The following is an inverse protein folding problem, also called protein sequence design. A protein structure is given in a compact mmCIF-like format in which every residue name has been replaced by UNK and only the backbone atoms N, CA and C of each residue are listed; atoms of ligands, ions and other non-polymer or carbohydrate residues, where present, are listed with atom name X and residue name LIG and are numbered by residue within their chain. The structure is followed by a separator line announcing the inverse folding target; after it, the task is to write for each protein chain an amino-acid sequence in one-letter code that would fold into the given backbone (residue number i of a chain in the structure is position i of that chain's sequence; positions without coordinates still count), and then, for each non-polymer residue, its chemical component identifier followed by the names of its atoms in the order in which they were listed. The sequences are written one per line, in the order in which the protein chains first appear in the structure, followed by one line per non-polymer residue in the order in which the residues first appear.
data_IF_784397071513
#
_entry.id   IF_784397071513
#
_cell.length_a   1.000
_cell.length_b   1.000
_cell.length_c   1.000
_cell.angle_alpha   90.00
_cell.angle_beta   90.00
_cell.angle_gamma   90.00
#
_symmetry.space_group_name_H-M   'P 1'
#
loop_
_entity.id
_entity.type
_entity.pdbx_description
1 polymer ?
#
# COMPACT_ATOMS: atom_id res chain seq x y z
N UNK A 1 28.70 72.02 18.10
CA UNK A 1 28.13 73.01 17.37
C UNK A 1 29.55 73.03 16.48
N UNK A 2 29.28 73.21 15.31
CA UNK A 2 29.60 73.01 14.34
C UNK A 2 30.98 72.31 13.43
N UNK A 3 31.32 71.68 12.73
CA UNK A 3 30.29 71.51 11.33
C UNK A 3 31.92 70.99 10.06
N UNK A 4 32.08 70.34 9.83
CA UNK A 4 32.70 70.08 8.21
C UNK A 4 33.98 70.07 8.02
N UNK A 5 34.71 69.50 7.12
CA UNK A 5 34.78 68.15 6.33
C UNK A 5 36.17 68.31 5.63
N UNK A 6 36.42 66.93 5.44
CA UNK A 6 37.71 66.84 4.07
C UNK A 6 38.82 66.78 3.63
N UNK A 7 39.56 66.35 3.68
CA UNK A 7 40.49 66.38 2.92
C UNK A 7 41.10 65.19 2.54
N UNK A 8 40.77 64.05 1.29
CA UNK A 8 41.91 63.79 0.63
C UNK A 8 43.00 62.31 1.10
N UNK A 9 42.14 60.88 1.09
CA UNK A 9 43.30 60.27 0.00
C UNK A 9 43.17 59.06 -0.03
N UNK A 10 43.07 58.23 -1.17
CA UNK A 10 43.39 56.52 -1.56
C UNK A 10 43.64 55.79 -0.81
N UNK A 11 43.48 54.61 -0.78
CA UNK A 11 44.13 52.91 -0.62
C UNK A 11 43.23 51.92 -0.58
N UNK A 12 43.80 50.95 -1.08
CA UNK A 12 43.39 49.85 -1.30
C UNK A 12 43.27 48.81 -0.09
N UNK A 13 42.75 47.94 0.80
CA UNK A 13 42.69 47.08 1.40
C UNK A 13 41.50 46.10 1.10
N UNK A 14 42.22 44.92 -0.10
CA UNK A 14 41.84 43.26 -0.36
C UNK A 14 41.43 43.10 1.10
N UNK A 15 39.61 42.65 0.92
CA UNK A 15 38.97 41.61 1.92
C UNK A 15 38.37 41.04 1.07
N UNK A 16 38.31 39.61 1.59
CA UNK A 16 38.07 37.92 0.81
C UNK A 16 36.60 38.08 1.49
N UNK A 17 35.77 37.86 0.48
CA UNK A 17 34.18 37.51 0.59
C UNK A 17 34.13 36.00 -0.14
N UNK A 18 34.39 35.01 -0.09
CA UNK A 18 33.17 34.26 0.85
C UNK A 18 32.00 33.81 0.34
N UNK A 19 31.86 33.10 -0.25
CA UNK A 19 30.73 31.76 -0.95
C UNK A 19 29.56 32.57 -1.15
N UNK A 20 29.16 31.85 -2.33
CA UNK A 20 27.86 31.30 -2.34
C UNK A 20 27.85 30.88 -3.81
N UNK A 21 28.49 29.36 -3.74
CA UNK A 21 27.37 28.74 -4.77
C UNK A 21 26.12 28.62 -5.24
N UNK A 22 26.10 29.03 -5.91
CA UNK A 22 24.27 28.83 -6.36
C UNK A 22 24.29 27.05 -7.01
N UNK A 23 23.61 26.90 -6.13
CA UNK A 23 23.24 25.42 -5.64
C UNK A 23 21.91 25.68 -6.61
N UNK A 24 21.79 25.08 -7.29
CA UNK A 24 20.91 24.50 -8.88
C UNK A 24 19.47 24.13 -7.65
N UNK A 25 18.24 24.48 -7.98
CA UNK A 25 17.33 24.05 -7.59
C UNK A 25 16.65 23.43 -8.27
N UNK A 26 17.30 22.68 -8.51
CA UNK A 26 16.28 21.62 -9.37
C UNK A 26 15.12 21.16 -8.80
N UNK A 27 13.72 22.22 -9.35
CA UNK A 27 12.64 21.67 -9.30
C UNK A 27 12.04 20.68 -10.11
N UNK A 28 12.39 19.26 -9.98
CA UNK A 28 11.64 18.91 -10.53
C UNK A 28 9.93 18.93 -10.52
N UNK A 29 9.27 19.42 -11.07
CA UNK A 29 8.35 20.16 -11.42
C UNK A 29 7.29 18.20 -11.38
N UNK A 30 6.89 17.90 -10.15
CA UNK A 30 6.05 17.21 -10.65
C UNK A 30 4.95 16.97 -11.25
N UNK A 31 5.08 16.08 -12.24
CA UNK A 31 3.76 15.99 -12.93
C UNK A 31 2.18 15.85 -12.40
N UNK A 32 1.66 16.48 -13.49
CA UNK A 32 -0.05 16.48 -12.72
C UNK A 32 -0.43 14.65 -12.18
N UNK A 33 -0.05 14.38 -13.58
CA UNK A 33 -0.27 12.85 -13.50
C UNK A 33 0.28 11.65 -11.95
N UNK A 34 1.41 12.31 -11.83
CA UNK A 34 2.58 11.99 -10.75
C UNK A 34 1.20 12.49 -9.04
N UNK A 35 0.79 13.56 -9.55
CA UNK A 35 0.27 13.96 -8.20
C UNK A 35 -0.98 13.36 -8.07
N UNK A 36 -2.11 13.15 -9.17
CA UNK A 36 -2.68 12.58 -9.18
C UNK A 36 -2.77 11.18 -8.36
N UNK A 37 -1.35 10.07 -9.02
CA UNK A 37 -1.03 8.85 -8.01
C UNK A 37 -0.74 9.26 -6.97
N UNK A 38 -0.36 9.83 -6.04
CA UNK A 38 0.25 10.22 -4.95
C UNK A 38 -0.94 10.91 -4.22
N UNK A 39 -2.04 11.56 -4.90
CA UNK A 39 -3.26 12.13 -3.64
C UNK A 39 -3.93 10.82 -4.11
N UNK A 40 -4.81 9.91 -4.75
CA UNK A 40 -5.30 8.91 -4.91
C UNK A 40 -5.00 7.79 -3.95
N UNK A 41 -3.55 7.43 -4.47
CA UNK A 41 -2.72 6.47 -3.77
C UNK A 41 -2.77 6.87 -2.01
N UNK A 42 -2.55 7.54 -1.66
CA UNK A 42 -2.43 8.26 -0.02
C UNK A 42 -3.77 7.69 0.24
N UNK A 43 -5.08 8.11 -0.82
CA UNK A 43 -6.68 8.25 0.27
C UNK A 43 -6.46 6.30 0.17
N UNK A 44 -6.26 5.59 -0.49
CA UNK A 44 -6.39 4.06 -0.52
C UNK A 44 -5.45 3.56 0.21
N UNK A 45 -4.13 4.01 0.69
CA UNK A 45 -3.45 3.72 1.56
C UNK A 45 -4.17 4.00 3.19
N UNK A 46 -4.79 5.80 3.48
CA UNK A 46 -5.40 5.37 4.73
C UNK A 46 -6.57 5.29 4.87
N UNK A 47 -7.50 4.40 3.64
CA UNK A 47 -8.54 3.80 4.55
C UNK A 47 -8.31 2.38 4.28
N UNK A 48 -7.26 1.92 3.14
CA UNK A 48 -6.90 0.61 3.66
C UNK A 48 -6.51 -0.02 5.28
N UNK A 49 -5.52 1.06 5.99
CA UNK A 49 -4.80 0.68 7.00
C UNK A 49 -6.12 1.01 8.25
N UNK A 50 -7.05 1.51 7.96
CA UNK A 50 -8.27 2.24 8.67
C UNK A 50 -9.13 0.61 9.02
N UNK A 51 -9.13 -0.07 8.00
CA UNK A 51 -10.01 -1.42 7.89
C UNK A 51 -8.98 -2.28 8.26
N UNK A 52 -7.14 -2.79 7.98
CA UNK A 52 -6.52 -3.70 8.54
C UNK A 52 -6.17 -3.08 10.17
N UNK A 53 -6.47 -1.75 10.74
CA UNK A 53 -6.25 -1.22 11.94
C UNK A 53 -7.60 -2.09 12.85
N UNK A 54 -8.46 -1.86 11.92
CA UNK A 54 -9.96 -2.42 12.49
C UNK A 54 -9.71 -3.93 13.11
N UNK A 55 -9.51 -4.63 11.78
CA UNK A 55 -9.45 -5.67 11.85
C UNK A 55 -8.05 -6.37 12.77
N UNK A 56 -7.24 -6.00 13.15
CA UNK A 56 -6.37 -6.55 13.83
C UNK A 56 -7.10 -6.17 15.67
N UNK A 57 -7.45 -4.78 15.69
CA UNK A 57 -7.86 -4.48 16.94
C UNK A 57 -9.18 -5.92 17.55
N UNK A 58 -9.82 -6.11 16.49
CA UNK A 58 -10.99 -7.53 16.68
C UNK A 58 -10.37 -8.66 18.25
N UNK A 59 -10.97 -8.98 18.56
CA UNK A 59 -10.68 -10.09 19.87
C UNK A 59 -10.09 -11.05 19.33
N UNK A 60 -8.97 -11.11 19.70
CA UNK A 60 -8.00 -12.81 19.29
C UNK A 60 -8.81 -13.84 19.15
N UNK A 61 -9.62 -14.04 19.82
CA UNK A 61 -10.45 -14.94 19.58
C UNK A 61 -12.01 -14.82 19.02
N UNK A 62 -12.35 -14.04 18.46
CA UNK A 62 -13.84 -13.76 17.63
C UNK A 62 -13.01 -14.53 16.28
N UNK A 63 -14.28 -14.83 16.01
CA UNK A 63 -14.50 -15.32 14.42
C UNK A 63 -14.48 -14.11 13.34
N UNK A 64 -13.57 -13.73 12.68
CA UNK A 64 -13.55 -12.74 11.96
C UNK A 64 -13.91 -12.73 10.72
N UNK A 65 -14.92 -12.60 10.20
CA UNK A 65 -15.36 -13.04 8.62
C UNK A 65 -14.80 -11.63 8.05
N UNK A 66 -13.70 -11.84 6.74
CA UNK A 66 -12.88 -10.77 5.68
C UNK A 66 -14.48 -10.08 4.97
N UNK A 67 -14.78 -10.88 4.48
CA UNK A 67 -16.42 -11.08 3.24
C UNK A 67 -17.11 -9.77 4.20
N UNK A 68 -17.55 -10.03 5.46
CA UNK A 68 -18.71 -8.68 5.83
C UNK A 68 -17.46 -7.86 6.27
N UNK A 69 -16.36 -7.62 6.73
CA UNK A 69 -15.72 -6.33 6.43
C UNK A 69 -15.23 -5.84 5.59
N UNK A 70 -14.70 -6.19 4.46
CA UNK A 70 -14.23 -5.98 3.51
C UNK A 70 -14.44 -6.14 2.03
N UNK A 71 -15.80 -7.07 1.85
CA UNK A 71 -16.60 -7.38 0.95
C UNK A 71 -17.32 -6.12 0.00
N UNK A 72 -17.37 -6.62 -1.28
CA UNK A 72 -17.72 -5.01 -2.19
C UNK A 72 -19.30 -4.50 -1.33
N UNK A 73 -19.62 -3.59 -1.47
CA UNK A 73 -20.80 -2.82 -1.47
C UNK A 73 -21.19 -2.68 0.72
N UNK A 74 -20.12 -3.89 1.31
CA UNK A 74 -19.93 -3.36 2.74
C UNK A 74 -19.12 -2.00 3.36
N UNK A 75 -18.69 -1.45 2.34
CA UNK A 75 -17.88 0.17 2.69
C UNK A 75 -17.59 1.02 1.68
N UNK A 76 -19.30 1.69 1.28
CA UNK A 76 -19.44 2.46 -0.22
C UNK A 76 -18.02 3.44 -0.06
N UNK A 77 -17.66 3.88 1.17
CA UNK A 77 -16.10 5.11 1.12
C UNK A 77 -15.11 4.54 0.92
N UNK A 78 -14.64 3.09 1.49
CA UNK A 78 -14.04 2.30 0.56
C UNK A 78 -13.98 1.70 -0.91
N UNK A 79 -15.44 1.32 -0.91
CA UNK A 79 -15.35 1.00 -2.62
C UNK A 79 -14.94 2.07 -3.63
N UNK A 80 -15.87 3.45 -3.29
CA UNK A 80 -15.57 4.81 -3.80
C UNK A 80 -13.76 4.98 -4.51
N UNK A 81 -13.24 4.92 -3.08
CA UNK A 81 -11.09 4.99 -2.52
C UNK A 81 -10.95 4.01 -4.24
N UNK A 82 -11.34 2.60 -4.57
CA UNK A 82 -10.67 1.45 -5.05
C UNK A 82 -11.28 2.05 -6.25
N UNK A 83 -12.58 2.29 -6.90
CA UNK A 83 -12.79 2.80 -8.42
C UNK A 83 -11.85 3.75 -8.31
N UNK A 84 -11.91 4.84 -7.86
CA UNK A 84 -11.18 5.96 -7.75
C UNK A 84 -9.56 5.61 -8.40
N UNK A 85 -8.87 4.18 -7.93
CA UNK A 85 -7.46 3.83 -8.32
C UNK A 85 -7.82 3.31 -9.67
N UNK A 86 -9.10 2.20 -10.03
CA UNK A 86 -8.87 1.43 -11.40
C UNK A 86 -9.44 2.47 -12.45
N UNK A 87 -9.92 3.99 -11.77
CA UNK A 87 -10.28 4.86 -12.91
C UNK A 87 -8.91 5.58 -13.58
N UNK A 88 -7.83 5.68 -12.38
CA UNK A 88 -6.54 6.28 -12.38
C UNK A 88 -5.49 5.16 -13.58
N UNK A 89 -5.96 3.56 -13.19
CA UNK A 89 -5.05 2.70 -13.76
C UNK A 89 -5.13 2.92 -15.05
N UNK A 90 -6.43 3.46 -15.85
CA UNK A 90 -6.80 3.57 -16.86
C UNK A 90 -5.66 4.35 -17.88
N UNK A 91 -4.87 5.56 -17.08
CA UNK A 91 -3.97 6.26 -17.63
C UNK A 91 -2.46 5.64 -17.26
N UNK A 92 -2.39 5.73 -15.74
CA UNK A 92 -1.50 4.68 -15.54
C UNK A 92 -1.29 3.38 -14.71
N UNK A 93 -1.63 2.26 -15.26
CA UNK A 93 -1.93 0.84 -15.20
C UNK A 93 -0.79 0.63 -14.16
N UNK A 94 0.49 0.40 -14.73
CA UNK A 94 2.23 -0.04 -13.88
C UNK A 94 2.39 0.73 -13.00
N UNK A 95 2.09 2.13 -12.92
CA UNK A 95 2.71 2.68 -11.49
C UNK A 95 1.51 2.32 -10.27
N UNK A 96 -0.17 2.01 -10.88
CA UNK A 96 -0.59 2.29 -10.08
C UNK A 96 -1.00 0.86 -9.42
N UNK A 97 -0.61 -0.36 -10.16
CA UNK A 97 -0.50 -1.48 -10.44
C UNK A 97 0.88 -1.86 -8.78
N UNK A 98 1.98 -1.21 -9.41
CA UNK A 98 3.35 -1.15 -8.61
C UNK A 98 2.80 -0.66 -7.71
N UNK A 99 2.15 0.24 -7.17
CA UNK A 99 1.78 1.13 -5.96
C UNK A 99 0.83 0.66 -5.17
N UNK A 100 -0.09 -0.53 -5.37
CA UNK A 100 -0.76 -1.69 -4.67
C UNK A 100 -0.37 -2.56 -4.58
N UNK A 101 0.89 -3.53 -5.46
CA UNK A 101 1.42 -4.18 -4.93
C UNK A 101 2.62 -4.19 -3.64
N UNK A 102 3.43 -3.00 -3.85
CA UNK A 102 4.24 -2.11 -3.09
C UNK A 102 3.37 -1.90 -1.47
N UNK A 103 1.98 -1.31 -1.38
CA UNK A 103 1.80 -1.68 -0.17
C UNK A 103 1.28 -2.75 0.31
N UNK A 104 0.86 -3.92 -0.17
CA UNK A 104 1.11 -4.86 0.20
C UNK A 104 2.22 -5.27 1.11
N UNK A 105 3.35 -5.73 0.26
CA UNK A 105 4.89 -5.82 0.52
C UNK A 105 4.76 -5.59 1.59
N UNK A 106 4.63 -3.81 1.93
CA UNK A 106 4.93 -3.12 3.32
C UNK A 106 4.21 -3.67 4.62
N UNK A 107 2.60 -3.95 4.26
CA UNK A 107 2.00 -4.74 5.14
C UNK A 107 2.43 -6.07 5.56
N UNK A 108 3.26 -6.80 4.99
CA UNK A 108 3.28 -8.45 5.29
C UNK A 108 4.65 -8.36 6.08
N UNK A 109 5.93 -7.07 5.67
CA UNK A 109 7.41 -7.23 6.23
C UNK A 109 6.92 -7.00 7.80
N UNK A 110 7.76 -8.09 8.36
CA UNK A 110 8.10 -8.48 10.06
C UNK A 110 7.20 -7.11 10.95
N UNK A 111 5.97 -7.64 11.75
CA UNK A 111 5.52 -6.69 12.69
C UNK A 111 5.90 -5.70 13.33
N UNK A 112 5.70 -4.87 13.45
CA UNK A 112 6.24 -3.58 14.54
C UNK A 112 6.72 -4.28 16.10
N UNK A 113 8.12 -4.16 16.44
CA UNK A 113 7.78 -4.27 18.08
C UNK A 113 6.85 -4.21 18.99
N UNK A 114 6.76 -2.68 18.35
CA UNK A 114 5.88 -1.76 19.28
C UNK A 114 4.08 -2.54 19.56
N UNK A 115 3.64 -3.37 18.18
CA UNK A 115 2.78 -3.70 18.47
C UNK A 115 2.51 -4.94 19.98
N UNK A 116 3.48 -6.02 19.38
CA UNK A 116 4.19 -7.17 20.52
C UNK A 116 3.85 -6.30 21.52
N UNK A 117 4.91 -4.75 22.11
CA UNK A 117 4.48 -4.48 23.11
C UNK A 117 3.36 -4.01 24.00
N UNK A 118 2.44 -3.30 22.87
CA UNK A 118 0.84 -3.03 23.52
C UNK A 118 0.08 -4.60 23.81
N UNK A 119 0.53 -5.67 23.01
CA UNK A 119 -0.12 -6.99 23.76
C UNK A 119 0.74 -7.49 25.04
N UNK A 120 1.92 -7.14 25.03
CA UNK A 120 2.44 -7.19 26.31
C UNK A 120 1.48 -6.37 27.65
N UNK A 121 1.68 -5.16 28.00
CA UNK A 121 1.53 -4.55 28.53
C UNK A 121 -0.37 -4.88 29.35
N UNK A 122 -0.98 -5.71 28.30
CA UNK A 122 -2.20 -6.30 28.76
C UNK A 122 -1.98 -7.83 29.71
N UNK A 123 -1.34 -8.38 29.80
CA UNK A 123 -0.67 -9.95 30.44
C UNK A 123 0.64 -9.75 30.70
N UNK A 124 1.34 -9.05 31.91
CA UNK A 124 2.70 -9.43 32.59
C UNK A 124 2.41 -10.79 33.16
N UNK A 125 1.25 -11.41 32.91
CA UNK A 125 1.28 -12.63 33.49
C UNK A 125 0.30 -13.94 32.61
N UNK A 126 0.21 -13.67 31.49
CA UNK A 126 0.18 -15.12 30.62
C UNK A 126 1.79 -15.80 30.21
N UNK A 127 0.61 -16.92 29.75
CA UNK A 127 2.30 -17.96 29.33
C UNK A 127 2.98 -17.79 28.08
N UNK A 128 3.99 -17.76 27.96
CA UNK A 128 4.95 -17.87 27.23
C UNK A 128 3.91 -18.21 25.56
N UNK A 129 3.33 -19.70 25.74
CA UNK A 129 2.77 -20.20 24.67
C UNK A 129 1.49 -19.33 24.28
N UNK A 130 0.74 -18.93 24.89
CA UNK A 130 -0.22 -17.85 24.77
C UNK A 130 0.05 -16.82 24.17
N UNK A 131 1.45 -15.98 24.42
CA UNK A 131 1.58 -14.77 23.81
C UNK A 131 2.01 -15.19 22.35
N UNK A 132 2.74 -16.51 22.21
CA UNK A 132 3.15 -17.15 20.25
C UNK A 132 2.02 -17.10 19.76
N UNK A 133 1.04 -17.91 20.63
CA UNK A 133 -0.26 -17.87 19.48
C UNK A 133 -1.03 -16.74 19.25
N UNK A 134 -0.92 -15.53 20.39
CA UNK A 134 -1.77 -14.58 20.13
C UNK A 134 -1.22 -14.27 18.58
N UNK A 135 0.14 -13.75 19.08
CA UNK A 135 1.51 -13.31 17.43
C UNK A 135 1.32 -14.13 16.23
N UNK A 136 1.13 -15.61 16.23
CA UNK A 136 0.72 -16.47 15.31
C UNK A 136 -0.74 -16.00 14.36
N UNK A 137 -1.86 -15.71 15.04
CA UNK A 137 -3.69 -15.44 14.99
C UNK A 137 -3.37 -14.19 14.06
N UNK A 138 -2.24 -12.62 14.63
CA UNK A 138 -2.59 -11.68 14.53
C UNK A 138 -2.20 -11.74 13.50
N UNK A 139 -0.87 -11.97 12.39
CA UNK A 139 0.06 -12.32 11.10
C UNK A 139 -0.88 -12.91 10.48
N UNK A 140 -1.29 -14.04 10.58
CA UNK A 140 -2.51 -14.71 9.54
C UNK A 140 -3.22 -13.72 9.52
N UNK A 141 -4.36 -12.52 10.39
CA UNK A 141 -5.08 -12.03 9.96
C UNK A 141 -4.45 -11.04 9.07
N UNK A 142 -3.17 -10.71 9.77
CA UNK A 142 -2.64 -9.39 8.60
C UNK A 142 -2.56 -9.56 7.21
N UNK A 143 -1.77 -11.10 7.03
CA UNK A 143 -1.57 -11.54 5.60
C UNK A 143 -3.15 -12.29 4.66
N UNK A 144 -4.12 -12.23 5.64
CA UNK A 144 -5.44 -12.37 4.80
C UNK A 144 -6.32 -11.67 4.55
N UNK A 145 -6.36 -10.41 5.54
CA UNK A 145 -6.49 -9.05 5.03
C UNK A 145 -6.23 -8.17 4.30
N UNK A 146 -4.48 -8.62 3.77
CA UNK A 146 -3.99 -7.50 3.20
C UNK A 146 -3.77 -8.32 2.04
N UNK A 147 -3.71 -9.27 1.84
CA UNK A 147 -4.53 -10.25 0.43
C UNK A 147 -5.68 -10.23 -0.10
N UNK A 148 -6.87 -10.45 0.95
CA UNK A 148 -8.06 -9.72 0.58
C UNK A 148 -7.93 -8.03 -0.30
N UNK A 149 -7.53 -7.28 0.39
CA UNK A 149 -7.50 -5.93 0.21
C UNK A 149 -6.95 -5.85 -1.42
N UNK A 150 -5.36 -5.96 -1.33
CA UNK A 150 -5.29 -6.40 -2.53
C UNK A 150 -5.84 -6.57 -3.91
N UNK A 151 -6.09 -8.02 -3.75
CA UNK A 151 -7.17 -8.56 -4.47
C UNK A 151 -8.76 -7.53 -5.46
N UNK A 152 -8.97 -7.22 -3.98
CA UNK A 152 -10.29 -6.47 -4.33
C UNK A 152 -9.97 -5.49 -5.31
N UNK A 153 -8.48 -4.22 -4.64
CA UNK A 153 -7.63 -3.73 -5.84
C UNK A 153 -7.59 -3.47 -7.25
N UNK A 154 -6.95 -5.15 -6.90
CA UNK A 154 -6.46 -5.62 -8.55
C UNK A 154 -7.68 -5.81 -9.29
N UNK A 155 -8.59 -6.38 -8.79
CA UNK A 155 -9.53 -7.20 -9.75
C UNK A 155 -10.26 -5.66 -10.45
N UNK A 156 -10.55 -4.51 -9.51
CA UNK A 156 -11.11 -3.39 -10.43
C UNK A 156 -10.75 -2.99 -11.02
N UNK A 157 -8.94 -2.54 -11.04
CA UNK A 157 -7.79 -2.16 -11.94
C UNK A 157 -8.21 -3.28 -12.98
N UNK A 158 -7.74 -4.20 -13.14
CA UNK A 158 -7.68 -4.83 -14.19
C UNK A 158 -9.87 -5.19 -15.06
N UNK A 159 -10.22 -4.93 -14.22
CA UNK A 159 -12.00 -5.04 -15.03
C UNK A 159 -11.99 -3.72 -15.68
N UNK A 160 -11.30 -2.27 -15.57
CA UNK A 160 -11.32 -1.02 -15.79
C UNK A 160 -10.47 -0.93 -17.17
N UNK A 161 -9.17 -1.98 -17.46
CA UNK A 161 -8.55 -1.58 -18.19
C UNK A 161 -8.96 -2.56 -19.98
N UNK A 162 -8.97 -2.08 -20.48
CA UNK A 162 -8.98 -2.53 -22.03
C UNK A 162 -7.49 -3.54 -22.40
N UNK A 163 -8.28 -4.42 -23.49
CA UNK A 163 -7.44 -5.33 -24.31
C UNK A 163 -6.29 -4.56 -24.65
N UNK A 164 -4.90 -5.13 -24.34
CA UNK A 164 -3.46 -4.43 -24.96
C UNK A 164 -3.61 -3.44 -24.46
N UNK A 165 -3.87 -3.13 -23.46
CA UNK A 165 -3.44 -1.40 -22.40
C UNK A 165 -2.24 -2.38 -21.99
N UNK A 166 -2.20 -3.39 -21.00
CA UNK A 166 -1.33 -3.44 -19.78
C UNK A 166 -0.14 -4.05 -20.44
N UNK A 167 0.55 -3.76 -20.32
CA UNK A 167 2.27 -4.48 -20.62
C UNK A 167 2.06 -6.00 -20.56
N UNK A 168 2.49 -6.40 -21.91
CA UNK A 168 2.72 -7.85 -21.73
C UNK A 168 3.60 -8.69 -20.97
N UNK A 169 5.21 -7.98 -19.92
CA UNK A 169 5.84 -8.28 -19.19
C UNK A 169 5.00 -8.30 -17.72
N UNK A 170 4.37 -7.15 -17.58
CA UNK A 170 3.59 -6.78 -16.11
C UNK A 170 2.43 -7.99 -16.76
N UNK A 171 1.81 -8.20 -17.32
CA UNK A 171 0.23 -8.73 -17.52
C UNK A 171 0.75 -10.45 -17.05
N UNK A 172 2.21 -10.90 -17.86
CA UNK A 172 2.44 -11.94 -17.56
C UNK A 172 2.93 -12.55 -15.98
N UNK A 173 3.90 -11.42 -15.41
CA UNK A 173 4.41 -11.57 -14.50
C UNK A 173 3.37 -11.67 -13.32
N UNK A 174 2.08 -10.82 -13.27
CA UNK A 174 1.22 -10.91 -12.25
C UNK A 174 0.11 -12.01 -12.63
N UNK A 175 0.09 -12.62 -13.42
CA UNK A 175 -0.47 -13.90 -13.75
C UNK A 175 0.00 -14.92 -13.18
N UNK A 176 1.40 -14.32 -13.26
CA UNK A 176 2.47 -16.19 -12.72
C UNK A 176 2.55 -15.68 -11.51
N UNK A 177 2.53 -14.82 -10.59
CA UNK A 177 2.51 -14.43 -9.19
C UNK A 177 0.70 -14.87 -8.94
N UNK A 178 -0.02 -14.77 -9.39
CA UNK A 178 -1.63 -15.27 -9.28
C UNK A 178 -1.74 -16.71 -9.01
N UNK A 179 -1.09 -17.15 -10.45
CA UNK A 179 -1.18 -18.83 -10.36
C UNK A 179 -0.69 -19.04 -9.47
N UNK A 180 0.57 -18.89 -9.33
CA UNK A 180 1.79 -19.19 -8.11
C UNK A 180 1.17 -19.39 -6.74
N UNK A 181 0.04 -18.48 -6.41
CA UNK A 181 -0.72 -18.72 -5.15
C UNK A 181 -1.90 -19.70 -5.00
N UNK A 182 -2.37 -20.21 -5.95
CA UNK A 182 -3.92 -20.66 -6.26
C UNK A 182 -2.87 -22.01 -6.56
N UNK A 183 -1.52 -22.33 -7.32
CA UNK A 183 -1.11 -23.85 -7.63
C UNK A 183 -0.40 -24.16 -6.29
N UNK A 184 -0.42 -23.44 -5.00
CA UNK A 184 0.69 -23.43 -3.59
C UNK A 184 -0.28 -24.05 -2.93
N UNK A 185 -1.51 -23.42 -3.30
CA UNK A 185 -2.60 -22.91 -2.04
C UNK A 185 -2.41 -24.69 -1.03
N UNK A 186 -2.79 -24.84 -0.02
CA UNK A 186 -3.23 -26.18 1.09
C UNK A 186 -4.44 -26.34 1.17
N UNK A 187 -5.11 -27.43 0.41
CA UNK A 187 -6.78 -27.53 0.09
C UNK A 187 -6.98 -27.51 1.58
N UNK A 188 -6.40 -28.16 2.30
CA UNK A 188 -7.36 -28.37 3.32
C UNK A 188 -6.87 -27.57 4.80
N UNK A 189 -5.77 -26.49 4.93
CA UNK A 189 -6.08 -25.43 5.28
C UNK A 189 -7.27 -24.48 5.07
N UNK A 190 -7.32 -24.02 3.30
CA UNK A 190 -8.49 -23.58 2.33
C UNK A 190 -9.50 -23.80 3.56
N UNK A 191 -10.18 -25.58 3.50
CA UNK A 191 -11.39 -25.46 4.04
C UNK A 191 -11.62 -25.73 5.24
N UNK A 192 -10.36 -25.41 6.21
CA UNK A 192 -10.68 -24.90 7.64
C UNK A 192 -10.51 -23.95 7.98
N UNK A 193 -10.79 -22.93 7.06
CA UNK A 193 -10.80 -21.66 7.22
C UNK A 193 -11.58 -20.55 6.03
N UNK A 194 -12.31 -20.02 6.66
CA UNK A 194 -13.93 -18.97 6.08
C UNK A 194 -13.03 -17.69 4.92
N UNK A 195 -12.03 -17.24 5.98
CA UNK A 195 -11.14 -16.44 5.45
C UNK A 195 -10.07 -16.91 4.43
N UNK A 196 -9.32 -17.98 4.36
CA UNK A 196 -8.31 -18.29 3.36
C UNK A 196 -9.45 -18.84 2.30
N UNK A 197 -9.99 -19.87 2.51
CA UNK A 197 -11.24 -19.57 1.56
C UNK A 197 -11.27 -18.04 0.48
N UNK A 198 -12.20 -17.26 1.36
CA UNK A 198 -12.52 -16.16 0.44
C UNK A 198 -11.29 -15.25 -0.25
N UNK A 199 -10.14 -15.54 0.53
CA UNK A 199 -9.10 -15.03 -0.27
C UNK A 199 -8.75 -16.10 -1.83
N UNK A 200 -8.79 -17.14 -1.44
CA UNK A 200 -8.97 -17.96 -2.80
C UNK A 200 -9.85 -17.74 -3.93
N UNK A 201 -11.04 -17.27 -3.51
CA UNK A 201 -11.68 -17.22 -4.50
C UNK A 201 -12.16 -15.56 -4.93
N UNK A 202 -11.10 -14.59 -4.40
CA UNK A 202 -10.67 -13.27 -5.00
C UNK A 202 -9.27 -13.64 -6.04
N UNK A 203 -8.73 -14.92 -5.60
CA UNK A 203 -7.85 -14.91 -6.38
C UNK A 203 -7.86 -15.68 -7.84
N UNK A 204 -8.87 -16.54 -7.86
CA UNK A 204 -9.65 -17.19 -8.86
C UNK A 204 -10.17 -16.19 -10.05
N UNK A 205 -10.88 -15.10 -9.18
CA UNK A 205 -11.36 -13.95 -9.65
C UNK A 205 -10.49 -12.87 -10.59
N UNK A 206 -9.75 -12.74 -9.90
CA UNK A 206 -8.17 -12.16 -10.54
C UNK A 206 -7.47 -13.07 -11.66
N UNK A 207 -7.18 -14.38 -11.31
CA UNK A 207 -6.64 -15.07 -12.39
C UNK A 207 -8.15 -14.84 -13.71
N UNK A 208 -9.12 -14.97 -13.56
CA UNK A 208 -10.16 -15.21 -14.53
C UNK A 208 -10.12 -13.81 -15.49
N UNK A 209 -10.04 -12.62 -14.61
CA UNK A 209 -10.16 -11.03 -15.44
C UNK A 209 -8.82 -11.24 -16.15
N UNK A 210 -7.96 -11.45 -15.49
CA UNK A 210 -6.47 -11.08 -15.91
C UNK A 210 -6.36 -11.92 -17.75
N UNK A 211 -7.02 -13.14 -17.54
CA UNK A 211 -6.66 -14.31 -18.62
C UNK A 211 -7.62 -13.73 -19.62
N UNK A 212 -9.13 -13.29 -19.26
CA UNK A 212 -9.70 -12.33 -20.37
C UNK A 212 -9.47 -10.76 -20.66
N UNK A 213 -8.54 -10.17 -20.21
CA UNK A 213 -7.69 -8.85 -20.27
C UNK A 213 -6.88 -9.38 -21.26
N UNK A 214 -5.35 -10.53 -21.03
CA UNK A 214 -4.68 -10.88 -21.94
C UNK A 214 -5.04 -11.50 -23.45
N UNK A 215 -6.55 -12.30 -23.48
CA UNK A 215 -6.88 -13.43 -24.50
C UNK A 215 -7.39 -12.21 -25.78
N UNK A 216 -8.15 -11.22 -25.41
CA UNK A 216 -8.90 -10.37 -26.16
C UNK A 216 -7.66 -9.15 -27.15
#
# INVERSE_FOLDING_TARGET
MNFNNEHMNNQNIVTKNSTSSLAEHNSTSISSADYSLNVIFSQFENAADTKMSLILNLGVDSDIDLRKLLGRGVDESFDKVIYSLSSLAATQQSAVIDAVMRWRKAKVEPLDPSVIKRVRTFSDSAPLSRTRQIHSVLKERQSLASVFILCRALIEIIKKLVPGSLPDDLGENLEEIVFNQLKKADPEAIKRSKNRTASMDLFAELIGELFILLML
#
